data_IF_955925762458
#
_entry.id   IF_955925762458
#
_cell.length_a   1.000
_cell.length_b   1.000
_cell.length_c   1.000
_cell.angle_alpha   90.00
_cell.angle_beta   90.00
_cell.angle_gamma   90.00
#
_symmetry.space_group_name_H-M   'P 1'
#
loop_
_entity.id
_entity.type
_entity.pdbx_description
1 polymer ?
#
# COMPACT_ATOMS: atom_id res chain seq x y z
N UNK A 1 -70.31 -34.25 -9.73
CA UNK A 1 -71.09 -33.39 -10.21
C UNK A 1 -72.19 -33.12 -9.14
N UNK A 2 -72.61 -31.67 -8.90
CA UNK A 2 -73.58 -30.77 -8.21
C UNK A 2 -74.23 -31.94 -6.90
N UNK A 3 -74.70 -31.25 -5.92
CA UNK A 3 -75.47 -29.65 -5.93
C UNK A 3 -75.23 -29.26 -4.34
N UNK A 4 -75.74 -27.64 -4.27
CA UNK A 4 -75.90 -27.35 -3.26
C UNK A 4 -76.93 -27.28 -2.15
N UNK A 5 -77.98 -26.54 -1.58
CA UNK A 5 -77.29 -25.89 -1.05
C UNK A 5 -77.96 -25.35 0.64
N UNK A 6 -77.45 -23.70 1.17
CA UNK A 6 -78.80 -22.99 2.29
C UNK A 6 -78.56 -23.51 3.55
N UNK A 7 -78.03 -22.33 4.56
CA UNK A 7 -78.58 -21.33 5.33
C UNK A 7 -79.17 -22.05 6.78
N UNK A 8 -78.32 -21.24 7.96
CA UNK A 8 -78.38 -20.37 9.04
C UNK A 8 -79.08 -20.88 10.09
N UNK A 9 -79.14 -21.05 11.88
CA UNK A 9 -79.25 -20.45 12.81
C UNK A 9 -78.90 -20.65 13.92
N UNK A 10 -79.04 -19.57 15.11
CA UNK A 10 -78.87 -19.60 16.59
C UNK A 10 -79.04 -20.32 16.91
N UNK A 11 -79.42 -20.76 18.59
CA UNK A 11 -79.71 -20.61 20.04
C UNK A 11 -78.86 -21.32 20.95
N UNK A 12 -78.07 -19.86 21.58
CA UNK A 12 -78.39 -19.78 22.88
C UNK A 12 -78.17 -20.66 24.34
N UNK A 13 -77.58 -20.49 25.21
CA UNK A 13 -78.10 -20.27 27.13
C UNK A 13 -77.28 -19.53 27.63
N UNK A 14 -78.20 -18.84 28.38
CA UNK A 14 -77.89 -17.21 29.27
C UNK A 14 -77.77 -17.69 30.42
N UNK A 15 -77.25 -16.97 31.27
CA UNK A 15 -77.40 -16.61 32.91
C UNK A 15 -76.37 -15.99 33.78
N UNK A 16 -76.18 -14.69 33.49
CA UNK A 16 -75.98 -13.79 34.52
C UNK A 16 -75.38 -14.16 35.81
N UNK A 17 -74.36 -12.66 36.31
CA UNK A 17 -75.30 -11.37 36.77
C UNK A 17 -74.29 -10.18 36.94
N UNK A 18 -74.72 -8.85 36.98
CA UNK A 18 -74.70 -7.71 36.96
C UNK A 18 -73.81 -6.81 38.34
N UNK A 19 -73.23 -5.90 37.52
CA UNK A 19 -73.74 -4.16 38.84
C UNK A 19 -72.29 -3.52 37.70
N UNK A 20 -72.45 -2.17 37.17
CA UNK A 20 -72.95 -1.11 36.73
C UNK A 20 -72.11 0.18 38.16
N UNK A 21 -71.74 1.27 37.87
CA UNK A 21 -71.44 2.47 37.06
C UNK A 21 -70.43 2.82 37.17
N UNK A 22 -70.38 3.25 35.76
CA UNK A 22 -70.06 4.68 35.34
C UNK A 22 -68.94 6.11 35.33
N UNK A 23 -68.11 6.50 35.10
CA UNK A 23 -67.96 7.77 34.77
C UNK A 23 -66.54 7.84 33.99
N UNK A 24 -66.68 9.08 33.21
CA UNK A 24 -65.51 9.66 32.52
C UNK A 24 -64.53 10.86 32.88
N UNK A 25 -63.99 11.59 32.30
CA UNK A 25 -62.58 11.40 32.35
C UNK A 25 -61.65 12.43 33.12
N UNK A 26 -60.36 12.92 33.34
CA UNK A 26 -59.69 14.34 33.53
C UNK A 26 -58.56 14.01 33.65
N UNK A 27 -57.65 14.82 32.94
CA UNK A 27 -56.52 14.61 33.28
C UNK A 27 -55.36 15.51 34.27
N UNK A 28 -54.78 15.07 34.68
CA UNK A 28 -53.21 15.98 35.16
C UNK A 28 -52.07 15.44 35.48
N UNK A 29 -50.77 15.52 35.18
CA UNK A 29 -49.28 15.98 35.84
C UNK A 29 -49.37 14.65 36.83
N UNK A 30 -47.66 14.48 36.66
CA UNK A 30 -46.95 14.38 37.08
C UNK A 30 -45.95 13.08 37.58
N UNK A 31 -45.44 12.19 37.17
CA UNK A 31 -44.01 12.55 36.89
C UNK A 31 -43.18 12.14 35.96
N UNK A 32 -41.82 12.68 35.73
CA UNK A 32 -41.13 12.34 34.69
C UNK A 32 -40.05 11.26 35.13
N UNK A 33 -39.88 10.26 33.78
CA UNK A 33 -38.58 9.20 33.86
C UNK A 33 -38.13 9.59 32.25
N UNK A 34 -37.55 10.53 31.99
CA UNK A 34 -36.28 10.62 31.22
C UNK A 34 -35.48 9.53 31.51
N UNK A 35 -36.04 8.34 30.60
CA UNK A 35 -34.37 7.44 30.77
C UNK A 35 -33.85 7.83 29.61
N UNK A 36 -32.77 8.86 29.79
CA UNK A 36 -32.09 9.03 28.95
C UNK A 36 -31.29 7.60 28.43
N UNK A 37 -31.69 7.10 27.56
CA UNK A 37 -31.03 6.32 26.09
C UNK A 37 -29.50 6.69 25.89
N UNK A 38 -28.59 6.84 26.52
CA UNK A 38 -27.52 7.08 26.46
C UNK A 38 -27.00 6.26 25.16
N UNK A 39 -26.95 7.35 24.06
CA UNK A 39 -26.18 6.31 22.26
C UNK A 39 -25.25 5.89 22.77
N UNK A 40 -24.79 5.08 23.50
CA UNK A 40 -24.05 4.81 23.55
C UNK A 40 -23.19 3.83 22.21
N UNK A 41 -22.58 4.86 20.87
CA UNK A 41 -21.38 4.59 20.07
C UNK A 41 -21.18 2.88 20.48
N UNK A 42 -22.06 2.07 19.54
CA UNK A 42 -21.90 0.62 18.99
C UNK A 42 -20.59 0.32 18.21
N UNK A 43 -19.57 -0.45 18.28
CA UNK A 43 -18.42 -0.81 17.22
C UNK A 43 -18.40 -2.23 17.24
N UNK A 44 -17.76 -2.57 16.44
CA UNK A 44 -17.40 -3.97 15.95
C UNK A 44 -16.42 -4.21 16.48
N UNK A 45 -15.38 -5.17 16.44
CA UNK A 45 -14.43 -5.54 17.40
C UNK A 45 -13.21 -4.46 16.53
N UNK A 46 -13.38 -4.77 15.43
CA UNK A 46 -12.35 -4.06 14.52
C UNK A 46 -12.85 -2.23 14.74
N UNK A 47 -13.29 -2.27 15.28
CA UNK A 47 -13.14 -0.64 16.33
C UNK A 47 -14.17 0.32 14.86
N UNK A 48 -14.48 -0.64 13.72
CA UNK A 48 -16.05 0.21 12.60
C UNK A 48 -17.61 1.16 13.79
N UNK A 49 -17.72 1.70 13.84
CA UNK A 49 -18.52 2.16 14.44
C UNK A 49 -20.11 1.84 13.43
N UNK A 50 -20.95 1.32 14.18
CA UNK A 50 -22.72 0.63 13.93
C UNK A 50 -23.26 1.75 13.90
N UNK A 51 -23.63 2.32 13.07
CA UNK A 51 -24.98 3.32 12.76
C UNK A 51 -26.83 3.09 13.10
N UNK A 52 -26.59 2.05 13.50
CA UNK A 52 -28.19 1.10 13.57
C UNK A 52 -28.08 0.75 14.87
N UNK A 53 -29.05 0.61 15.73
CA UNK A 53 -29.03 -0.20 16.96
C UNK A 53 -29.36 -1.77 16.49
N UNK A 54 -28.49 -2.27 16.81
CA UNK A 54 -28.52 -3.75 15.99
C UNK A 54 -29.38 -4.57 16.63
N UNK A 55 -30.12 -4.28 18.35
CA UNK A 55 -31.05 -4.93 18.47
C UNK A 55 -32.71 -4.06 17.92
N UNK A 56 -32.67 -3.60 17.08
CA UNK A 56 -33.49 -2.91 16.62
C UNK A 56 -34.73 -4.14 16.01
N UNK A 57 -35.90 -3.86 15.73
CA UNK A 57 -36.98 -4.71 14.88
C UNK A 57 -36.46 -4.93 13.50
N UNK A 58 -36.48 -6.00 13.01
CA UNK A 58 -35.61 -6.52 11.59
C UNK A 58 -34.32 -5.99 11.18
N UNK A 59 -33.26 -5.60 11.96
CA UNK A 59 -32.07 -5.76 12.52
C UNK A 59 -31.74 -7.24 12.04
N UNK A 60 -31.87 -8.02 12.91
CA UNK A 60 -31.98 -9.14 12.96
C UNK A 60 -31.89 -10.20 11.94
N UNK A 61 -32.87 -10.09 10.98
CA UNK A 61 -33.38 -10.61 9.77
C UNK A 61 -32.69 -10.28 8.90
N UNK A 62 -31.84 -9.00 9.09
CA UNK A 62 -31.05 -8.60 7.78
C UNK A 62 -30.10 -8.38 7.98
N UNK A 63 -29.57 -8.46 9.44
CA UNK A 63 -27.70 -8.60 9.57
C UNK A 63 -27.70 -9.95 10.39
N UNK A 64 -28.44 -10.43 11.11
CA UNK A 64 -28.20 -11.53 11.99
C UNK A 64 -28.22 -11.07 13.05
N UNK A 65 -27.87 -11.21 14.11
CA UNK A 65 -28.02 -11.17 15.70
C UNK A 65 -26.34 -11.26 16.48
N UNK A 66 -25.79 -9.73 16.95
CA UNK A 66 -23.94 -10.07 17.58
C UNK A 66 -24.09 -11.46 18.50
N UNK A 67 -22.91 -11.82 18.19
CA UNK A 67 -22.29 -13.10 18.34
C UNK A 67 -22.89 -14.39 17.84
N UNK A 68 -23.96 -14.22 16.78
CA UNK A 68 -23.96 -15.34 15.96
C UNK A 68 -23.77 -15.38 14.77
N UNK A 69 -23.48 -16.75 14.66
CA UNK A 69 -22.47 -16.51 13.28
C UNK A 69 -23.71 -17.08 12.04
N UNK A 70 -23.99 -16.68 10.48
CA UNK A 70 -24.28 -17.50 10.03
C UNK A 70 -23.81 -19.00 9.81
N UNK A 71 -24.85 -19.60 8.30
CA UNK A 71 -24.67 -21.36 8.19
C UNK A 71 -23.19 -21.50 7.90
N UNK A 72 -22.54 -20.21 7.45
CA UNK A 72 -21.41 -20.61 6.55
C UNK A 72 -19.69 -19.53 7.71
N UNK A 73 -20.40 -19.37 9.42
CA UNK A 73 -19.68 -19.29 10.17
C UNK A 73 -19.32 -17.47 10.24
N UNK A 74 -20.29 -16.60 9.69
CA UNK A 74 -20.11 -15.25 9.46
C UNK A 74 -20.76 -14.30 10.44
N UNK A 75 -20.41 -13.86 11.48
CA UNK A 75 -20.58 -13.14 12.35
C UNK A 75 -20.56 -11.74 12.00
N UNK A 76 -21.66 -10.74 11.41
CA UNK A 76 -21.39 -9.50 10.77
C UNK A 76 -20.66 -8.21 11.82
N UNK A 77 -20.93 -8.91 12.88
CA UNK A 77 -20.89 -7.67 13.87
C UNK A 77 -19.21 -7.89 14.10
N UNK A 78 -18.51 -8.76 13.62
CA UNK A 78 -17.13 -9.52 14.55
C UNK A 78 -15.83 -9.66 12.90
N UNK A 79 -17.02 -10.04 12.09
CA UNK A 79 -15.89 -10.34 11.12
C UNK A 79 -15.65 -9.04 9.72
N UNK A 80 -14.61 -8.81 9.32
CA UNK A 80 -13.99 -8.14 8.38
C UNK A 80 -14.07 -8.52 7.00
N UNK A 81 -14.71 -7.60 5.95
CA UNK A 81 -15.53 -7.35 5.04
C UNK A 81 -14.60 -7.04 3.96
N UNK A 82 -13.22 -7.22 4.09
CA UNK A 82 -11.86 -7.13 3.03
C UNK A 82 -11.88 -5.88 2.72
N UNK A 83 -10.57 -5.52 2.21
CA UNK A 83 -9.87 -4.38 2.06
C UNK A 83 -11.09 -2.92 1.24
N UNK A 84 -11.84 -3.13 0.74
CA UNK A 84 -12.74 -2.51 0.49
C UNK A 84 -13.76 -1.59 0.67
N UNK A 85 -14.27 -1.40 1.91
CA UNK A 85 -15.28 -1.55 2.41
C UNK A 85 -15.19 0.29 3.53
N UNK A 86 -14.08 -0.23 3.96
CA UNK A 86 -13.43 0.74 5.33
C UNK A 86 -12.10 1.12 4.36
N UNK A 87 -12.27 2.75 4.03
CA UNK A 87 -11.27 3.51 3.67
C UNK A 87 -10.94 4.27 5.05
N UNK A 88 -9.36 4.64 5.12
CA UNK A 88 -8.50 5.43 6.49
C UNK A 88 -7.26 5.50 6.28
N UNK A 89 -6.72 6.00 7.49
CA UNK A 89 -5.42 5.74 8.33
C UNK A 89 -4.87 4.24 8.74
N UNK A 90 -4.29 3.96 8.01
CA UNK A 90 -3.70 2.48 8.20
C UNK A 90 -3.56 1.81 10.13
N UNK A 91 -4.30 0.60 10.13
CA UNK A 91 -3.80 0.75 11.51
C UNK A 91 -2.23 -0.28 11.41
N UNK A 92 -1.48 0.67 12.78
CA UNK A 92 -0.06 -0.27 12.80
C UNK A 92 -0.05 -0.55 14.15
N UNK A 93 0.67 -1.84 14.40
CA UNK A 93 1.34 -2.29 15.59
C UNK A 93 1.84 -1.39 16.33
N UNK A 94 1.26 -1.05 18.08
CA UNK A 94 1.88 -0.11 18.16
C UNK A 94 3.32 -0.50 18.86
N UNK A 95 4.16 -1.48 18.78
CA UNK A 95 5.42 -1.77 19.13
C UNK A 95 6.30 -1.73 18.14
N UNK A 96 5.92 -2.60 16.81
CA UNK A 96 6.57 -2.40 15.91
C UNK A 96 6.35 -1.37 14.64
N UNK A 97 5.15 -0.28 14.50
CA UNK A 97 5.22 0.45 13.60
C UNK A 97 4.71 -0.08 12.55
N UNK A 98 4.55 -1.42 12.40
CA UNK A 98 4.24 -2.17 11.25
C UNK A 98 2.54 -1.96 11.09
N UNK A 99 2.39 -2.16 9.44
CA UNK A 99 0.85 -2.33 9.24
C UNK A 99 -0.28 -3.49 9.50
N UNK A 100 -1.11 -3.24 10.16
CA UNK A 100 -1.52 -4.32 10.46
C UNK A 100 -2.56 -5.15 9.11
N UNK A 101 -2.35 -6.85 8.70
CA UNK A 101 -2.52 -7.06 7.54
C UNK A 101 -4.33 -7.66 7.59
N UNK A 102 -5.43 -7.31 7.79
CA UNK A 102 -6.37 -8.19 7.91
C UNK A 102 -6.50 -9.74 7.70
N UNK A 103 -7.61 -10.35 8.20
CA UNK A 103 -7.73 -11.98 8.04
C UNK A 103 -8.64 -11.83 6.99
N UNK A 104 -8.47 -12.81 5.83
CA UNK A 104 -9.26 -13.46 4.90
C UNK A 104 -10.49 -13.64 5.05
N UNK A 105 -11.67 -12.84 5.05
CA UNK A 105 -13.23 -13.67 5.22
C UNK A 105 -12.77 -15.01 4.61
N UNK A 106 -13.08 -16.30 4.86
CA UNK A 106 -13.55 -17.31 3.98
C UNK A 106 -13.28 -17.80 2.79
N UNK A 107 -11.62 -17.52 2.53
CA UNK A 107 -11.30 -17.83 1.50
C UNK A 107 -11.54 -16.28 0.08
N UNK A 108 -12.43 -16.10 0.51
CA UNK A 108 -12.68 -15.04 -0.76
C UNK A 108 -11.91 -14.10 -1.37
N UNK A 109 -11.03 -13.79 -0.76
CA UNK A 109 -9.95 -12.42 -1.29
C UNK A 109 -8.62 -13.42 -1.10
N UNK A 110 -8.06 -13.82 -2.06
CA UNK A 110 -6.70 -14.27 -2.24
C UNK A 110 -5.71 -13.25 -1.68
N UNK A 111 -6.10 -12.14 -1.45
CA UNK A 111 -5.08 -11.14 -0.78
C UNK A 111 -5.62 -10.39 0.19
N UNK A 112 -5.70 -10.88 1.05
CA UNK A 112 -5.59 -9.69 2.19
C UNK A 112 -4.99 -8.40 2.24
N UNK A 113 -5.85 -7.07 2.74
CA UNK A 113 -5.44 -5.69 2.56
C UNK A 113 -5.30 -5.34 3.75
N UNK A 114 -4.64 -4.30 4.19
CA UNK A 114 -4.67 -3.49 5.48
C UNK A 114 -5.85 -3.31 5.78
N UNK A 115 -5.98 -3.21 7.27
CA UNK A 115 -6.95 -2.93 8.66
C UNK A 115 -6.93 -1.11 8.93
N UNK A 116 -7.44 -0.86 8.54
CA UNK A 116 -7.57 0.67 8.85
C UNK A 116 -8.64 1.06 9.49
N UNK A 117 -8.02 2.19 10.37
CA UNK A 117 -8.34 2.89 12.11
C UNK A 117 -9.64 3.96 11.60
N UNK A 118 -9.75 4.06 10.57
CA UNK A 118 -10.71 5.03 9.86
C UNK A 118 -10.43 6.58 9.96
N UNK A 119 -11.25 7.51 9.46
CA UNK A 119 -10.50 8.88 9.42
C UNK A 119 -9.92 9.53 8.45
N UNK A 120 -10.65 8.12 7.23
CA UNK A 120 -10.57 9.23 5.71
C UNK A 120 -8.57 8.92 4.94
N UNK A 121 -8.61 9.63 3.68
CA UNK A 121 -6.93 9.17 3.42
C UNK A 121 -6.20 9.68 4.05
N UNK A 122 -4.63 9.24 3.96
CA UNK A 122 -3.44 9.44 4.83
C UNK A 122 -3.29 10.84 4.85
N UNK A 123 -2.97 11.79 5.74
CA UNK A 123 -2.39 12.93 5.22
C UNK A 123 -1.98 13.03 4.23
N UNK A 124 -0.51 12.52 4.21
CA UNK A 124 0.53 12.99 2.50
C UNK A 124 -0.53 12.87 1.48
N UNK A 125 -1.54 12.29 1.42
CA UNK A 125 -2.59 11.85 -0.11
C UNK A 125 -3.65 13.23 0.17
N UNK A 126 -3.82 13.81 1.44
CA UNK A 126 -4.61 15.01 1.21
C UNK A 126 -3.80 16.40 1.06
N UNK A 127 -2.57 16.19 0.98
CA UNK A 127 -1.95 17.40 0.74
C UNK A 127 -1.58 17.41 -0.94
N UNK A 128 -1.72 16.58 -1.59
CA UNK A 128 -1.24 16.03 -3.16
C UNK A 128 -1.46 17.57 -4.06
N UNK A 129 -2.33 18.29 -3.87
CA UNK A 129 -2.98 19.40 -4.13
C UNK A 129 -2.29 20.65 -4.04
N UNK A 130 -1.28 20.13 -3.25
CA UNK A 130 -0.45 21.61 -2.68
C UNK A 130 0.66 21.05 -1.88
N UNK A 131 1.48 21.72 -3.33
CA UNK A 131 2.95 20.71 -3.07
C UNK A 131 4.00 21.78 -2.50
N UNK A 132 3.69 22.65 -3.00
CA UNK A 132 4.70 23.93 -1.92
C UNK A 132 4.50 23.84 -0.72
N UNK A 133 3.29 24.26 -0.09
CA UNK A 133 2.51 24.84 1.35
C UNK A 133 2.35 23.63 2.34
N UNK A 134 1.73 22.56 1.53
CA UNK A 134 1.46 21.27 2.89
C UNK A 134 2.14 20.32 2.35
N UNK A 135 2.45 19.79 1.41
CA UNK A 135 2.96 18.25 1.14
C UNK A 135 4.55 18.40 1.39
N UNK A 136 5.30 19.56 1.42
CA UNK A 136 6.80 19.45 1.70
C UNK A 136 6.78 19.86 3.01
N UNK A 137 6.03 20.69 4.00
CA UNK A 137 6.24 20.54 5.13
C UNK A 137 5.79 19.79 6.24
N UNK A 138 4.79 18.71 5.43
CA UNK A 138 4.61 17.81 6.06
C UNK A 138 5.28 17.03 6.09
N UNK A 139 6.32 16.32 4.79
CA UNK A 139 7.52 15.71 4.60
C UNK A 139 8.44 15.99 5.12
N UNK A 140 8.97 17.15 5.77
CA UNK A 140 10.15 17.48 5.85
C UNK A 140 10.12 16.79 7.38
N UNK A 141 8.58 16.94 8.12
CA UNK A 141 8.42 16.86 9.53
C UNK A 141 8.34 15.26 9.66
N UNK A 142 7.52 15.26 8.68
CA UNK A 142 7.63 13.12 8.87
C UNK A 142 8.03 12.80 7.63
N UNK A 143 9.36 12.43 7.16
CA UNK A 143 9.28 11.72 6.24
C UNK A 143 9.30 10.29 5.91
N UNK A 144 8.68 9.85 6.77
CA UNK A 144 8.52 8.30 7.02
C UNK A 144 6.82 8.30 6.31
N UNK A 145 6.31 10.27 5.99
CA UNK A 145 4.88 9.23 4.97
C UNK A 145 4.50 9.57 4.07
N UNK A 146 6.28 9.57 3.14
CA UNK A 146 6.23 10.29 2.07
C UNK A 146 5.79 8.67 0.87
N UNK A 147 5.81 7.62 1.77
CA UNK A 147 5.53 6.04 1.55
C UNK A 147 4.21 4.99 2.30
N UNK A 148 3.13 6.57 3.16
CA UNK A 148 1.79 5.93 4.16
C UNK A 148 1.30 5.69 2.93
N UNK A 149 0.48 4.49 3.67
CA UNK A 149 -0.47 3.57 2.86
C UNK A 149 -1.67 3.97 3.71
N UNK A 150 -2.63 3.84 1.97
CA UNK A 150 -3.82 4.38 2.05
C UNK A 150 -5.20 3.45 1.56
N UNK A 151 -6.62 3.95 1.49
CA UNK A 151 -7.51 3.37 1.02
C UNK A 151 -6.44 2.42 -0.01
N UNK A 152 -7.02 0.77 0.06
CA UNK A 152 -6.62 0.34 -1.05
C UNK A 152 -5.21 -0.21 -1.11
N UNK A 153 -4.63 -0.15 -0.47
CA UNK A 153 -2.76 -0.29 0.18
C UNK A 153 -2.62 0.95 -0.97
N UNK A 154 -2.93 1.86 -1.17
CA UNK A 154 -2.38 2.93 -2.03
C UNK A 154 -1.41 3.58 -1.18
N UNK A 155 -0.02 4.03 -1.95
CA UNK A 155 0.64 5.43 -1.31
C UNK A 155 0.54 6.54 -2.25
N UNK A 156 1.10 7.77 -1.82
CA UNK A 156 0.75 8.74 -2.25
C UNK A 156 1.26 8.86 -3.75
N UNK A 157 2.21 7.92 -4.62
CA UNK A 157 2.10 8.28 -5.62
C UNK A 157 0.90 7.43 -7.19
N UNK A 158 0.39 6.42 -5.59
CA UNK A 158 -0.97 5.76 -6.36
C UNK A 158 -1.88 6.74 -6.51
N UNK A 159 -2.15 7.78 -5.75
CA UNK A 159 -2.85 8.82 -5.41
C UNK A 159 -2.95 9.70 -6.66
N UNK A 160 -1.59 10.26 -6.67
CA UNK A 160 -1.26 11.23 -7.72
C UNK A 160 -2.01 10.38 -8.97
N UNK A 161 -2.03 9.29 -8.99
CA UNK A 161 -2.76 8.72 -10.52
C UNK A 161 -4.19 8.80 -10.34
N UNK A 162 -5.07 9.69 -9.51
CA UNK A 162 -6.75 9.34 -9.13
C UNK A 162 -6.88 10.77 -9.84
N UNK A 163 -6.11 12.21 -10.32
CA UNK A 163 -6.69 13.07 -10.96
C UNK A 163 -5.91 13.89 -11.45
N UNK A 164 -5.36 14.58 -13.03
CA UNK A 164 -4.93 15.78 -13.17
C UNK A 164 -3.90 16.52 -12.74
N UNK A 165 -4.66 16.90 -11.58
CA UNK A 165 -3.93 17.92 -10.63
C UNK A 165 -2.97 17.61 -9.37
N UNK A 166 -3.35 16.17 -8.91
CA UNK A 166 -2.22 15.37 -8.09
C UNK A 166 -1.15 15.06 -8.45
N UNK A 167 -1.08 14.89 -10.39
CA UNK A 167 0.10 14.38 -10.91
C UNK A 167 1.35 14.99 -11.20
N UNK A 168 1.15 16.12 -10.12
CA UNK A 168 2.12 17.59 -10.13
C UNK A 168 2.58 17.08 -9.23
N UNK A 169 2.09 16.23 -8.10
CA UNK A 169 3.21 15.87 -6.51
C UNK A 169 4.26 14.83 -6.93
N UNK A 170 4.02 14.38 -7.98
CA UNK A 170 5.04 12.84 -8.73
C UNK A 170 6.38 13.37 -8.09
N UNK A 171 7.19 14.31 -8.75
CA UNK A 171 8.22 14.78 -8.72
C UNK A 171 8.63 15.22 -7.27
N UNK A 172 7.76 16.12 -6.21
CA UNK A 172 8.16 15.96 -4.74
C UNK A 172 8.55 14.56 -4.30
N UNK A 173 7.37 13.62 -4.59
CA UNK A 173 7.36 12.50 -3.61
C UNK A 173 8.48 11.87 -4.26
N UNK A 174 8.76 11.66 -5.55
CA UNK A 174 10.02 11.05 -5.78
C UNK A 174 10.87 11.71 -5.09
N UNK A 175 11.69 12.76 -5.12
CA UNK A 175 12.50 13.40 -4.57
C UNK A 175 12.74 12.86 -3.64
N UNK A 176 11.72 12.86 -2.49
CA UNK A 176 11.75 12.48 -1.07
C UNK A 176 11.74 11.19 -0.50
N UNK A 177 11.96 9.90 -1.77
CA UNK A 177 12.39 8.35 -1.61
C UNK A 177 10.76 7.59 -1.78
N UNK A 178 9.75 8.46 -2.29
CA UNK A 178 8.74 7.83 -2.78
C UNK A 178 8.89 6.38 -3.60
N UNK A 179 8.65 5.28 -3.33
CA UNK A 179 8.56 3.87 -4.00
C UNK A 179 7.77 3.92 -4.86
N UNK A 180 8.85 3.99 -6.52
CA UNK A 180 7.83 4.37 -7.80
C UNK A 180 7.23 3.01 -8.40
N UNK A 181 7.78 1.74 -7.74
CA UNK A 181 7.01 0.08 -7.95
C UNK A 181 6.29 -0.24 -7.21
N UNK A 182 5.83 0.70 -5.91
CA UNK A 182 5.09 -0.25 -5.03
C UNK A 182 3.77 -1.17 -5.66
N UNK A 183 3.46 -1.76 -5.17
CA UNK A 183 1.88 -2.30 -5.41
C UNK A 183 0.55 -1.82 -4.45
N UNK A 184 -0.66 -1.30 -5.15
CA UNK A 184 -1.56 -1.31 -4.73
C UNK A 184 -2.63 -2.62 -4.19
N UNK A 185 -3.43 -2.72 -3.54
CA UNK A 185 -4.80 -4.08 -3.30
C UNK A 185 -4.78 -4.57 -4.51
N UNK A 186 -5.06 -3.73 -6.08
CA UNK A 186 -5.16 -4.26 -6.84
C UNK A 186 -3.91 -4.86 -7.56
N UNK A 187 -2.84 -4.94 -7.16
CA UNK A 187 -1.32 -5.64 -8.24
C UNK A 187 -1.00 -4.03 -9.18
N UNK A 188 -1.56 -3.17 -9.18
CA UNK A 188 -1.05 -2.13 -10.01
C UNK A 188 0.15 -1.15 -8.96
N UNK A 189 0.98 -0.89 -9.76
CA UNK A 189 2.25 -0.04 -10.06
C UNK A 189 1.66 1.75 -10.00
N UNK A 190 2.04 2.86 -9.51
CA UNK A 190 1.50 4.10 -9.62
C UNK A 190 2.07 4.22 -11.33
N UNK A 191 2.85 3.77 -12.08
CA UNK A 191 2.52 4.10 -13.59
C UNK A 191 1.16 3.14 -13.93
N UNK A 192 1.08 1.92 -13.86
CA UNK A 192 -0.37 1.44 -13.97
C UNK A 192 -1.22 2.66 -13.82
N UNK A 193 -1.68 3.22 -12.41
CA UNK A 193 -2.19 3.90 -12.14
C UNK A 193 -2.47 4.92 -13.04
N UNK A 194 -1.55 5.88 -13.61
CA UNK A 194 -1.46 7.14 -14.59
C UNK A 194 -1.78 6.49 -15.97
N UNK A 195 -1.79 5.37 -16.43
CA UNK A 195 -2.30 4.40 -17.33
C UNK A 195 -3.69 4.83 -17.47
N UNK A 196 -4.48 3.99 -16.85
CA UNK A 196 -5.87 3.35 -16.51
C UNK A 196 -6.83 5.36 -16.39
N UNK A 197 -5.97 6.00 -16.05
CA UNK A 197 -6.53 7.32 -16.11
C UNK A 197 -6.11 8.33 -16.65
N UNK A 198 -5.31 8.36 -18.15
CA UNK A 198 -4.51 8.83 -19.18
C UNK A 198 -4.34 10.35 -18.63
N UNK A 199 -2.74 9.67 -17.07
CA UNK A 199 -2.29 11.08 -16.81
C UNK A 199 -0.80 10.99 -17.79
N UNK A 200 -0.47 11.69 -18.92
CA UNK A 200 0.70 11.10 -19.44
C UNK A 200 1.81 12.28 -18.95
N UNK A 201 1.44 13.51 -18.22
CA UNK A 201 2.54 14.27 -17.60
C UNK A 201 3.27 13.27 -16.18
N UNK A 202 2.45 12.93 -15.01
CA UNK A 202 2.60 12.01 -14.13
C UNK A 202 3.12 10.86 -14.78
N UNK A 203 3.09 9.78 -15.93
CA UNK A 203 3.72 8.46 -16.29
C UNK A 203 5.14 9.28 -16.84
N UNK A 204 5.13 10.62 -17.48
CA UNK A 204 6.60 11.00 -17.90
C UNK A 204 7.69 10.80 -16.93
N UNK A 205 7.20 11.72 -15.65
CA UNK A 205 7.69 12.04 -14.46
C UNK A 205 8.26 10.68 -13.69
N UNK A 206 7.16 9.71 -13.90
CA UNK A 206 7.53 8.50 -13.18
C UNK A 206 8.84 7.75 -14.26
N UNK A 207 9.06 7.24 -15.44
CA UNK A 207 9.43 7.12 -16.53
C UNK A 207 11.07 7.82 -16.27
N UNK A 208 10.77 9.02 -16.31
CA UNK A 208 12.23 9.37 -15.97
C UNK A 208 12.66 9.33 -14.72
N UNK A 209 12.22 9.18 -13.49
CA UNK A 209 12.18 8.86 -12.20
C UNK A 209 12.88 7.34 -12.32
N UNK A 210 12.85 6.38 -13.79
CA UNK A 210 13.22 5.69 -13.89
C UNK A 210 12.43 4.15 -13.56
N UNK A 211 10.71 4.62 -13.55
CA UNK A 211 9.73 3.26 -13.33
C UNK A 211 10.28 2.36 -15.03
N UNK A 212 9.49 1.19 -14.34
CA UNK A 212 9.83 -0.19 -15.83
C UNK A 212 8.85 0.21 -16.15
N UNK A 213 8.67 0.33 -17.84
CA UNK A 213 7.37 0.78 -18.72
C UNK A 213 7.18 -0.30 -18.59
N UNK A 214 7.83 -1.92 -18.33
CA UNK A 214 7.46 -3.13 -19.46
C UNK A 214 7.04 -3.61 -17.57
N UNK A 215 6.97 -3.09 -15.96
CA UNK A 215 6.47 -3.49 -15.41
C UNK A 215 4.94 -4.13 -15.06
N UNK A 216 4.77 -5.73 -14.79
CA UNK A 216 3.13 -6.30 -15.49
C UNK A 216 2.55 -6.07 -14.08
N UNK A 217 2.90 -5.22 -12.74
CA UNK A 217 2.25 -5.58 -11.57
C UNK A 217 1.94 -6.83 -10.93
N UNK A 218 1.06 -7.34 -10.34
CA UNK A 218 0.34 -8.91 -10.22
C UNK A 218 -0.93 -8.40 -11.13
N UNK A 219 -1.81 -7.80 -11.39
CA UNK A 219 -2.44 -7.42 -12.45
C UNK A 219 -2.16 -8.17 -13.79
N UNK A 220 -0.69 -8.13 -14.22
CA UNK A 220 -0.76 -9.26 -15.13
C UNK A 220 -0.32 -8.38 -16.46
N UNK A 221 -0.35 -7.28 -16.56
CA UNK A 221 -0.47 -6.15 -17.40
C UNK A 221 -0.03 -5.17 -17.70
N UNK A 222 0.95 -4.96 -18.79
CA UNK A 222 1.65 -3.45 -18.39
C UNK A 222 1.03 -2.63 -18.59
N UNK A 223 1.48 -1.06 -18.56
CA UNK A 223 0.99 0.28 -18.24
C UNK A 223 0.59 0.24 -19.41
N UNK A 224 1.07 0.24 -20.46
CA UNK A 224 0.73 0.08 -21.91
C UNK A 224 -0.55 -0.78 -22.52
N UNK A 225 -1.01 -1.88 -22.27
CA UNK A 225 -1.70 -2.82 -22.28
C UNK A 225 -2.50 -1.71 -21.14
N UNK A 226 -2.87 -1.53 -20.44
CA UNK A 226 -4.27 -0.47 -19.45
C UNK A 226 -4.34 0.45 -20.38
N UNK A 227 -3.46 1.16 -20.64
CA UNK A 227 -4.02 2.51 -21.46
C UNK A 227 -3.96 1.90 -23.00
N UNK A 228 -4.31 1.15 -23.63
CA UNK A 228 -4.88 0.70 -24.50
C UNK A 228 -6.58 0.36 -24.36
N UNK A 229 -6.88 -0.84 -23.27
CA UNK A 229 -8.23 -1.06 -22.83
C UNK A 229 -9.23 0.42 -22.58
N UNK A 230 -8.08 1.05 -22.00
CA UNK A 230 -8.95 2.18 -21.58
C UNK A 230 -9.23 3.41 -22.05
N UNK A 231 -8.37 3.48 -23.62
CA UNK A 231 -8.25 4.50 -24.44
C UNK A 231 -7.71 5.64 -23.96
N UNK A 232 -7.08 5.31 -23.14
CA UNK A 232 -5.95 6.52 -22.92
C UNK A 232 -4.63 6.68 -23.96
N UNK A 233 -5.06 7.42 -24.54
CA UNK A 233 -4.03 8.26 -25.94
C UNK A 233 -2.81 8.59 -25.85
N UNK A 234 -3.08 10.08 -24.53
CA UNK A 234 -2.29 10.60 -24.09
C UNK A 234 -0.93 10.31 -23.71
N UNK A 235 -1.57 9.18 -22.98
CA UNK A 235 -0.46 8.39 -22.14
C UNK A 235 0.26 7.36 -22.35
N UNK A 236 -0.76 6.71 -23.37
CA UNK A 236 -0.42 5.72 -24.25
C UNK A 236 1.10 6.03 -25.34
N UNK A 237 1.13 6.98 -25.70
CA UNK A 237 2.44 7.88 -26.86
C UNK A 237 3.55 8.12 -25.87
N UNK A 238 3.39 8.73 -24.61
CA UNK A 238 4.34 8.57 -23.48
C UNK A 238 5.19 7.12 -23.23
N UNK A 239 4.30 6.39 -23.06
CA UNK A 239 4.56 4.79 -22.99
C UNK A 239 5.33 4.27 -24.19
N UNK A 240 4.52 4.14 -24.97
CA UNK A 240 5.17 3.57 -26.39
C UNK A 240 6.88 3.89 -26.91
N UNK A 241 6.99 5.05 -26.65
CA UNK A 241 7.80 6.20 -26.84
C UNK A 241 9.30 5.73 -25.82
N UNK A 242 8.66 5.62 -24.57
CA UNK A 242 9.52 5.22 -23.50
C UNK A 242 9.91 3.60 -23.70
N UNK A 243 9.26 2.33 -24.10
CA UNK A 243 9.41 1.34 -24.61
C UNK A 243 10.24 1.13 -26.00
N UNK A 244 10.21 2.60 -26.55
CA UNK A 244 11.45 1.96 -28.10
C UNK A 244 12.43 2.79 -27.72
N UNK A 245 12.61 3.46 -26.83
CA UNK A 245 13.46 3.98 -25.80
C UNK A 245 14.55 2.66 -25.31
N UNK A 246 13.71 2.04 -24.72
CA UNK A 246 14.10 0.81 -24.13
C UNK A 246 15.03 -0.01 -24.80
N UNK A 247 14.11 -0.48 -25.65
CA UNK A 247 14.19 -1.53 -26.77
C UNK A 247 15.62 -1.55 -27.86
N UNK A 248 16.33 0.13 -28.18
CA UNK A 248 17.10 1.08 -28.76
C UNK A 248 18.60 0.88 -28.25
N UNK A 249 18.90 0.43 -27.21
CA UNK A 249 20.03 0.82 -26.19
C UNK A 249 21.23 -0.14 -26.62
N UNK A 250 21.76 0.43 -27.69
CA UNK A 250 23.22 0.33 -27.56
C UNK A 250 23.96 1.45 -26.48
N UNK A 251 24.49 1.07 -25.82
CA UNK A 251 25.78 1.44 -24.69
C UNK A 251 25.61 2.34 -24.58
N UNK A 252 24.78 3.62 -24.63
CA UNK A 252 25.20 5.10 -24.22
C UNK A 252 25.45 4.99 -22.94
N UNK A 253 26.22 5.31 -21.89
CA UNK A 253 26.60 5.06 -20.58
C UNK A 253 25.47 5.79 -19.48
N UNK A 254 25.23 4.91 -18.67
CA UNK A 254 24.02 5.18 -17.72
C UNK A 254 24.17 6.42 -17.00
N UNK A 255 23.40 7.38 -17.09
CA UNK A 255 23.40 8.31 -16.50
C UNK A 255 22.04 7.75 -15.27
N UNK A 256 22.68 7.37 -13.99
CA UNK A 256 21.70 6.88 -12.83
C UNK A 256 20.79 8.28 -12.66
N UNK A 257 19.65 8.04 -12.30
CA UNK A 257 18.76 9.19 -11.77
C UNK A 257 18.75 9.13 -10.10
N UNK A 258 19.17 8.41 -9.91
CA UNK A 258 19.38 8.15 -8.19
C UNK A 258 20.75 8.71 -7.26
N UNK A 259 20.28 9.73 -6.84
CA UNK A 259 21.47 10.18 -6.16
C UNK A 259 21.50 9.81 -3.99
N UNK A 260 20.45 9.81 -4.21
CA UNK A 260 21.13 8.67 -2.36
C UNK A 260 19.69 7.24 -2.12
N UNK A 261 20.74 6.77 -1.04
CA UNK A 261 19.66 5.76 -0.97
C UNK A 261 19.87 6.06 0.46
N UNK A 262 18.63 5.63 1.62
CA UNK A 262 18.93 5.36 2.84
C UNK A 262 17.97 3.90 3.29
N UNK A 263 18.89 3.00 4.48
CA UNK A 263 18.71 2.30 4.54
C UNK A 263 17.95 2.05 6.33
N UNK A 264 17.17 1.77 6.73
CA UNK A 264 16.31 1.66 7.98
C UNK A 264 16.06 0.30 8.86
N UNK A 265 16.05 0.07 9.66
CA UNK A 265 15.84 -1.50 10.35
C UNK A 265 16.53 -2.46 9.94
N UNK A 266 17.56 -2.26 9.58
CA UNK A 266 18.15 -3.32 9.44
C UNK A 266 17.99 -3.89 10.83
N UNK A 267 18.09 -4.97 11.12
CA UNK A 267 18.49 -6.33 12.25
C UNK A 267 18.13 -7.18 11.84
N UNK A 268 19.62 -8.19 12.28
CA UNK A 268 20.41 -7.59 13.19
C UNK A 268 21.30 -6.89 12.85
N UNK A 269 21.89 -6.38 11.65
CA UNK A 269 22.77 -5.98 10.87
C UNK A 269 22.48 -4.29 10.97
N UNK A 270 22.85 -3.41 12.64
CA UNK A 270 22.58 -2.36 12.47
C UNK A 270 23.51 -1.30 11.51
N UNK A 271 24.64 -1.95 11.02
CA UNK A 271 25.82 -0.70 10.72
C UNK A 271 25.34 -1.02 8.86
N UNK A 272 24.21 -1.43 8.63
CA UNK A 272 23.51 -1.50 7.55
C UNK A 272 22.70 -0.41 7.17
N UNK A 273 22.01 0.56 8.41
CA UNK A 273 21.16 1.60 8.71
C UNK A 273 22.35 3.05 8.26
N UNK A 274 21.52 3.85 7.57
CA UNK A 274 22.18 4.88 7.08
C UNK A 274 22.30 5.24 5.75
N UNK A 275 22.26 6.55 5.33
CA UNK A 275 22.47 7.00 3.85
C UNK A 275 23.37 6.30 3.23
N UNK A 276 23.75 6.30 1.88
CA UNK A 276 24.74 5.82 0.88
C UNK A 276 24.33 6.77 -0.01
N UNK A 277 25.59 6.87 -0.85
CA UNK A 277 25.58 7.59 -2.18
C UNK A 277 26.16 6.85 -2.96
N UNK A 278 25.88 7.32 -4.79
CA UNK A 278 26.36 6.39 -5.81
C UNK A 278 27.76 6.61 -5.98
N UNK A 279 28.04 5.68 -6.36
CA UNK A 279 29.81 5.40 -6.85
C UNK A 279 30.00 5.19 -7.96
N UNK A 280 30.98 5.15 -9.05
CA UNK A 280 31.35 4.68 -10.07
C UNK A 280 32.42 3.71 -10.31
N UNK A 281 31.56 2.23 -10.20
CA UNK A 281 32.94 1.20 -10.01
C UNK A 281 33.81 1.33 -11.12
N UNK A 282 34.25 2.08 -12.20
CA UNK A 282 35.18 3.10 -12.89
C UNK A 282 36.07 3.00 -12.16
N UNK A 283 35.61 3.68 -11.10
CA UNK A 283 36.86 4.79 -10.46
C UNK A 283 37.31 4.26 -8.95
N UNK A 284 36.45 3.62 -8.55
CA UNK A 284 36.27 3.22 -6.91
C UNK A 284 35.52 1.90 -6.63
N UNK A 285 36.07 0.97 -6.21
CA UNK A 285 35.99 -0.25 -5.57
C UNK A 285 35.57 -0.45 -4.08
N UNK A 286 34.67 -0.84 -3.41
CA UNK A 286 34.06 -1.00 -2.16
C UNK A 286 35.40 -1.72 -1.48
N UNK A 287 35.81 -1.15 -0.49
CA UNK A 287 37.10 -1.42 0.39
C UNK A 287 36.76 -3.10 1.41
N UNK A 288 35.54 -3.51 1.18
CA UNK A 288 35.32 -4.52 1.67
C UNK A 288 34.96 -5.76 1.19
N UNK A 289 34.56 -5.68 -0.19
CA UNK A 289 34.59 -6.43 -1.46
C UNK A 289 36.09 -6.87 -1.80
N UNK A 290 36.91 -5.54 -1.72
CA UNK A 290 38.83 -5.94 -1.95
C UNK A 290 39.48 -7.00 -1.25
N UNK A 291 38.94 -6.79 0.00
CA UNK A 291 38.98 -7.57 1.34
C UNK A 291 38.83 -8.65 1.13
N UNK A 292 37.76 -8.92 0.20
CA UNK A 292 36.92 -10.52 0.35
C UNK A 292 37.84 -11.34 -0.79
N UNK A 293 37.61 -10.17 -1.86
CA UNK A 293 38.52 -11.13 -2.86
C UNK A 293 39.98 -11.06 -2.60
N UNK A 294 40.82 -10.25 -1.87
CA UNK A 294 42.41 -10.95 -1.23
C UNK A 294 42.25 -12.12 -0.65
N UNK A 295 41.48 -12.47 0.15
CA UNK A 295 41.08 -13.32 0.90
C UNK A 295 40.75 -14.51 0.21
N UNK A 296 40.20 -14.42 -0.54
CA UNK A 296 39.46 -15.67 -1.63
C UNK A 296 40.57 -15.52 -2.85
N UNK A 297 41.74 -14.84 -2.89
CA UNK A 297 42.67 -15.50 -3.94
C UNK A 297 42.07 -14.57 -5.58
N UNK A 298 40.82 -13.75 -5.48
CA UNK A 298 40.55 -13.33 -6.76
C UNK A 298 40.99 -12.00 -6.59
N UNK A 299 41.46 -11.66 -7.85
CA UNK A 299 41.67 -10.12 -8.77
C UNK A 299 40.06 -9.40 -8.63
N UNK A 300 40.11 -7.87 -7.70
CA UNK A 300 39.03 -6.85 -7.13
C UNK A 300 38.41 -6.59 -8.67
N UNK A 301 39.53 -6.03 -9.74
CA UNK A 301 39.00 -5.77 -10.59
C UNK A 301 38.29 -6.40 -11.63
N UNK A 302 38.77 -7.57 -12.02
CA UNK A 302 38.27 -8.69 -12.49
C UNK A 302 36.89 -8.64 -12.04
N UNK A 303 36.97 -9.46 -10.92
CA UNK A 303 35.62 -9.75 -9.86
C UNK A 303 34.52 -8.55 -10.24
N UNK A 304 34.73 -7.33 -9.78
CA UNK A 304 34.14 -6.15 -9.72
C UNK A 304 33.67 -6.08 -11.13
N UNK A 305 34.10 -5.98 -12.39
CA UNK A 305 33.75 -6.29 -13.94
C UNK A 305 33.04 -7.33 -14.27
N UNK A 306 33.17 -8.47 -13.38
CA UNK A 306 32.39 -9.70 -13.86
C UNK A 306 30.92 -9.40 -13.39
N UNK A 307 30.91 -9.26 -12.14
CA UNK A 307 29.66 -8.60 -11.25
C UNK A 307 28.54 -7.52 -11.48
N UNK A 308 29.41 -6.26 -12.22
CA UNK A 308 28.78 -5.28 -12.39
C UNK A 308 28.60 -4.80 -14.25
N UNK A 309 29.34 -6.10 -15.06
CA UNK A 309 29.79 -5.78 -16.21
C UNK A 309 30.77 -5.68 -16.72
N UNK A 310 31.36 -5.58 -17.92
CA UNK A 310 32.66 -4.72 -18.46
C UNK A 310 32.48 -3.67 -18.97
N UNK A 311 31.19 -3.21 -19.11
CA UNK A 311 31.10 -1.23 -19.20
C UNK A 311 31.04 -0.93 -17.82
N UNK A 312 32.31 -0.11 -17.17
CA UNK A 312 32.58 0.07 -15.29
C UNK A 312 31.82 1.56 -15.75
N UNK A 313 31.17 2.21 -16.46
CA UNK A 313 30.31 3.08 -16.54
C UNK A 313 28.61 2.70 -16.72
N UNK A 314 28.39 1.47 -16.94
CA UNK A 314 26.41 0.75 -16.76
C UNK A 314 26.15 0.94 -15.62
N UNK A 315 27.32 0.51 -14.84
CA UNK A 315 26.24 0.12 -13.37
C UNK A 315 26.94 0.98 -11.84
N UNK A 316 26.13 1.12 -11.29
CA UNK A 316 26.58 2.33 -9.78
C UNK A 316 26.47 0.88 -9.06
N UNK A 317 27.41 1.52 -7.59
CA UNK A 317 27.14 0.78 -6.84
C UNK A 317 26.86 2.25 -5.45
N UNK A 318 26.30 2.09 -4.21
CA UNK A 318 26.64 2.94 -3.37
C UNK A 318 27.03 2.31 -1.92
N UNK A 319 28.19 3.60 -1.69
CA UNK A 319 28.90 3.33 -0.85
C UNK A 319 27.55 4.06 0.67
N UNK A 320 28.01 3.71 1.70
CA UNK A 320 27.74 4.06 3.30
C UNK A 320 28.30 5.59 3.67
N UNK A 321 27.99 6.52 3.85
CA UNK A 321 28.46 7.99 4.54
C UNK A 321 29.34 7.57 5.84
N UNK A 322 29.29 6.53 6.55
CA UNK A 322 29.80 6.48 7.90
C UNK A 322 30.23 5.41 7.88
N UNK A 323 30.50 4.27 7.36
CA UNK A 323 31.08 3.13 7.14
C UNK A 323 31.30 2.49 6.17
N UNK A 324 32.09 1.21 6.09
CA UNK A 324 32.63 0.46 5.08
C UNK A 324 31.36 -0.23 3.94
N UNK A 325 30.31 -0.07 4.54
CA UNK A 325 29.21 -0.44 4.20
C UNK A 325 28.46 -0.20 2.80
N UNK A 326 28.11 -1.14 2.10
CA UNK A 326 27.65 -0.93 0.37
C UNK A 326 26.50 -1.48 -0.08
N UNK A 327 26.06 -1.20 -1.34
CA UNK A 327 24.72 -1.77 -1.84
C UNK A 327 24.94 -1.54 -3.54
N UNK A 328 24.65 -3.08 -3.94
CA UNK A 328 24.94 -3.05 -5.45
C UNK A 328 24.36 -4.18 -6.02
N UNK A 329 23.85 -3.95 -7.65
CA UNK A 329 23.00 -5.18 -8.23
C UNK A 329 24.31 -6.11 -8.93
N UNK A 330 24.16 -7.31 -8.18
CA UNK A 330 24.70 -8.42 -8.76
C UNK A 330 24.01 -8.70 -9.92
N UNK A 331 24.74 -8.71 -10.92
CA UNK A 331 24.23 -9.24 -12.56
C UNK A 331 24.28 -10.76 -12.75
N UNK A 332 25.25 -11.54 -11.70
CA UNK A 332 25.41 -12.59 -11.86
C UNK A 332 24.02 -13.97 -11.29
N UNK A 333 23.76 -13.11 -10.23
CA UNK A 333 22.58 -14.03 -10.01
C UNK A 333 21.36 -12.68 -10.08
N UNK A 334 21.00 -11.75 -10.45
CA UNK A 334 20.12 -10.95 -10.97
C UNK A 334 19.36 -10.16 -9.25
N UNK A 335 20.03 -10.25 -8.30
CA UNK A 335 19.68 -9.73 -7.17
C UNK A 335 20.61 -8.27 -6.57
N UNK A 336 19.32 -7.65 -5.97
CA UNK A 336 20.44 -6.64 -5.11
C UNK A 336 20.97 -7.19 -3.85
N UNK A 337 22.83 -6.45 -3.40
CA UNK A 337 22.59 -6.62 -2.35
C UNK A 337 23.19 -5.85 -1.59
N UNK A 338 22.94 -5.84 0.11
CA UNK A 338 23.57 -5.02 0.88
C UNK A 338 24.42 -5.68 1.82
N UNK A 339 26.10 -5.56 1.36
CA UNK A 339 27.14 -5.50 1.96
C UNK A 339 27.49 -4.58 3.59
N UNK A 340 27.44 -5.72 4.54
CA UNK A 340 28.27 -5.07 5.57
C UNK A 340 29.35 -4.90 5.44
N UNK A 341 30.30 -3.99 6.41
CA UNK A 341 31.85 -3.24 6.53
C UNK A 341 32.71 -4.50 6.56
N UNK A 342 32.32 -5.93 6.69
CA UNK A 342 33.26 -6.69 6.43
C UNK A 342 32.89 -7.27 5.03
N UNK A 343 32.17 -7.18 3.89
CA UNK A 343 31.83 -7.05 2.74
C UNK A 343 31.40 -8.70 2.63
N UNK A 344 30.64 -9.21 3.99
CA UNK A 344 30.32 -11.41 3.69
C UNK A 344 28.90 -10.75 2.76
N UNK A 345 28.13 -9.71 2.72
CA UNK A 345 26.46 -9.86 2.18
C UNK A 345 25.52 -9.87 3.77
N UNK A 346 24.74 -8.87 3.61
CA UNK A 346 23.74 -9.19 4.78
C UNK A 346 23.16 -9.64 4.47
N UNK A 347 22.24 -8.62 3.47
CA UNK A 347 20.70 -8.86 2.39
C UNK A 347 20.48 -9.06 1.16
N UNK A 348 19.87 -9.44 0.79
CA UNK A 348 19.80 -9.77 -1.01
C UNK A 348 18.48 -9.52 -1.17
N UNK A 349 17.79 -8.86 -2.29
CA UNK A 349 16.36 -8.68 -2.36
C UNK A 349 16.31 -8.77 -4.25
N UNK A 350 15.16 -9.15 -4.62
CA UNK A 350 14.83 -8.97 -6.14
C UNK A 350 13.95 -7.85 -6.51
N UNK A 351 14.74 -6.92 -7.72
CA UNK A 351 14.62 -6.04 -8.45
C UNK A 351 14.86 -5.65 -9.66
N UNK A 352 14.44 -4.80 -10.20
CA UNK A 352 15.41 -4.45 -11.44
C UNK A 352 16.72 -3.65 -11.11
N UNK A 353 17.28 -4.03 -12.35
CA UNK A 353 18.86 -4.17 -12.09
C UNK A 353 19.07 -2.13 -12.28
N UNK A 354 18.11 -1.15 -11.84
CA UNK A 354 17.80 0.34 -12.11
C UNK A 354 17.53 0.91 -11.15
N UNK A 355 16.91 -0.05 -10.00
CA UNK A 355 16.21 0.68 -8.73
C UNK A 355 16.33 -0.64 -7.73
N UNK A 356 17.12 -0.52 -6.47
CA UNK A 356 17.17 -1.52 -5.24
C UNK A 356 15.67 -1.42 -5.12
N UNK A 357 14.82 -2.20 -4.84
CA UNK A 357 13.40 -2.40 -3.93
C UNK A 357 13.41 -2.20 -2.63
N UNK A 358 12.18 -1.50 -2.30
CA UNK A 358 12.58 -0.34 -1.19
C UNK A 358 12.15 -1.51 -0.27
N UNK A 359 11.84 -2.70 -0.05
CA UNK A 359 11.44 -4.03 1.00
C UNK A 359 11.41 -5.10 0.32
N UNK A 360 11.37 -6.78 1.04
CA UNK A 360 11.36 -7.50 0.83
C UNK A 360 13.04 -8.06 1.08
N UNK A 361 13.97 -7.70 1.69
CA UNK A 361 15.00 -7.48 2.17
C UNK A 361 15.50 -9.60 2.43
N UNK A 362 15.99 -10.21 2.22
CA UNK A 362 16.16 -11.75 3.18
C UNK A 362 17.76 -11.74 3.59
N UNK A 363 17.88 -11.85 4.83
CA UNK A 363 18.62 -12.58 5.51
C UNK A 363 19.66 -12.96 4.91
N UNK A 364 21.13 -13.15 4.35
CA UNK A 364 22.08 -14.13 3.80
C UNK A 364 22.59 -15.16 4.72
N UNK A 365 22.71 -15.18 6.21
CA UNK A 365 23.33 -15.50 7.23
C UNK A 365 22.05 -16.51 7.64
N UNK A 366 21.02 -16.49 7.26
CA UNK A 366 20.09 -17.83 8.03
C UNK A 366 19.22 -16.94 9.64
N UNK A 367 20.23 -15.91 9.62
CA UNK A 367 19.44 -15.08 11.27
C UNK A 367 18.70 -14.60 10.94
N UNK A 368 17.53 -15.05 12.07
CA UNK A 368 15.73 -13.98 12.45
C UNK A 368 16.23 -13.44 12.62
N UNK A 369 15.12 -12.04 12.18
CA UNK A 369 15.31 -10.66 11.95
C UNK A 369 14.25 -9.86 10.88
N UNK A 370 14.19 -8.52 11.31
CA UNK A 370 13.40 -7.42 10.46
C UNK A 370 14.33 -7.55 9.10
N UNK A 371 14.16 -7.74 7.80
CA UNK A 371 14.40 -6.83 6.73
C UNK A 371 14.74 -5.43 6.39
N UNK A 372 15.52 -4.88 6.00
CA UNK A 372 15.62 -3.12 5.78
C UNK A 372 14.55 -2.52 4.75
N UNK A 373 13.66 -1.25 5.37
CA UNK A 373 13.26 -0.63 4.64
C UNK A 373 14.60 0.16 3.37
N UNK A 374 14.48 0.52 1.91
CA UNK A 374 15.35 1.20 1.62
C UNK A 374 14.36 1.76 0.79
N UNK A 375 14.58 3.52 1.14
CA UNK A 375 14.05 4.53 0.75
C UNK A 375 14.82 5.03 -1.10
N UNK A 376 14.66 5.33 -2.21
CA UNK A 376 15.81 5.75 -3.27
C UNK A 376 15.03 7.32 -3.97
N UNK A 377 15.95 8.24 -3.50
CA UNK A 377 16.08 9.28 -3.73
C UNK A 377 16.71 9.45 -5.05
N UNK A 378 15.46 9.86 -6.11
CA UNK A 378 16.04 10.15 -7.33
C UNK A 378 15.87 11.89 -7.72
N UNK A 379 16.37 11.87 -8.71
CA UNK A 379 16.46 13.23 -9.41
C UNK A 379 15.61 12.89 -10.77
N UNK A 380 14.23 13.46 -10.83
CA UNK A 380 13.63 13.78 -12.45
C UNK A 380 14.46 15.17 -13.26
N UNK A 381 14.69 15.07 -14.94
CA UNK A 381 15.10 16.04 -14.91
C UNK A 381 14.38 17.30 -15.36
N UNK A 382 14.85 18.08 -15.36
CA UNK A 382 13.98 19.49 -15.51
C UNK A 382 13.81 19.49 -17.09
N UNK A 383 12.34 19.59 -17.46
CA UNK A 383 11.74 19.84 -18.45
C UNK A 383 12.30 21.44 -19.44
N UNK A 384 13.39 20.68 -20.50
CA UNK A 384 13.85 21.81 -21.05
C UNK A 384 12.93 22.79 -22.25
#
# INVERSE_FOLDING_TARGET
>A
MSVAPLRNRRRLVSFAASLLLAHRPQTTSGLSQNMSTTNRDLYRHDGVRITHDPYAPGMAEKYGTPGNTDSEGFDPYKDSVGPGIYGGIVQRRHESGEIVIGRQYQNHNPRPGPVYAGGGYAPSTLMLDDVAGKLNTLLEKFPDLVNDVTTGGAQPLHMCGMSRGKQRAVRALVERGADIEALDTYGMTPLHRMASNNLAEGARMLLEAGADVLHVGEVGETAASIARGSAAYDVLEVLEEAERRAGSRKSSGFKSNVVKLTVMGSVPFPDANGDYLPRNPATEIPSGFVRVCREQGWDANEMCSKLNGRDPSANIWFAHTDNDSYIYWNKSDKTWWIDGPDGLGVWIARGPEHAPPGRGWKSVTAQAGSGPVVLTFRKIGEDN
#
